data_IF_270000153028
#
_entry.id   IF_270000153028
#
_cell.length_a   1.000
_cell.length_b   1.000
_cell.length_c   1.000
_cell.angle_alpha   90.00
_cell.angle_beta   90.00
_cell.angle_gamma   90.00
#
_symmetry.space_group_name_H-M   'P 1'
#
loop_
_entity.id
_entity.type
_entity.pdbx_description
1 polymer ?
#
# COMPACT_ATOMS: atom_id res chain seq x y z
N UNK A 1 3.45 0.98 1.99
CA UNK A 1 3.50 -0.40 1.74
C UNK A 1 4.95 -1.15 0.66
N UNK A 2 5.68 -0.21 0.79
CA UNK A 2 6.85 -0.66 -0.22
C UNK A 2 6.78 -0.62 -1.86
N UNK A 3 5.31 -0.45 -2.08
CA UNK A 3 5.08 -0.36 -3.80
C UNK A 3 5.24 0.80 -4.33
N UNK A 4 5.43 0.76 -5.80
CA UNK A 4 5.98 1.98 -6.46
C UNK A 4 4.82 2.82 -6.66
N UNK A 5 5.61 3.62 -6.72
CA UNK A 5 4.19 4.82 -7.07
C UNK A 5 3.96 6.27 -5.43
N UNK A 6 2.55 5.90 -5.03
CA UNK A 6 2.48 6.68 -3.70
C UNK A 6 3.17 6.10 -2.47
N UNK A 7 3.50 5.24 -2.66
CA UNK A 7 4.01 4.36 -1.48
C UNK A 7 5.43 4.96 -1.17
N UNK A 8 6.23 4.64 -2.46
CA UNK A 8 7.78 5.13 -2.37
C UNK A 8 7.45 6.69 -2.35
N UNK A 9 6.55 7.38 -2.60
CA UNK A 9 6.66 9.03 -2.49
C UNK A 9 6.57 8.93 -0.99
N UNK A 10 5.33 8.48 -0.04
CA UNK A 10 5.48 8.50 0.76
C UNK A 10 6.40 8.35 1.92
N UNK A 11 6.96 7.34 1.88
CA UNK A 11 8.68 7.22 2.40
C UNK A 11 9.63 8.12 1.98
N UNK A 12 9.56 8.53 0.68
CA UNK A 12 10.37 9.93 0.37
C UNK A 12 10.33 10.83 1.51
N UNK A 13 9.11 11.18 1.68
CA UNK A 13 8.90 12.70 1.65
C UNK A 13 9.10 12.01 3.45
N UNK A 14 8.50 11.00 4.27
CA UNK A 14 9.36 10.79 5.35
C UNK A 14 10.44 10.90 5.77
N UNK A 15 11.40 10.36 5.00
CA UNK A 15 13.16 10.04 4.37
C UNK A 15 13.66 11.60 4.99
N UNK A 16 12.89 12.81 3.73
CA UNK A 16 13.37 14.11 3.55
C UNK A 16 12.84 15.23 5.09
N UNK A 17 11.67 14.52 5.63
CA UNK A 17 11.61 15.05 7.06
C UNK A 17 11.76 14.58 7.99
N UNK A 18 12.84 13.40 8.27
CA UNK A 18 13.21 12.59 8.80
C UNK A 18 11.94 12.13 10.19
N UNK A 19 10.68 11.86 9.64
CA UNK A 19 9.99 11.10 9.98
C UNK A 19 10.27 9.78 10.13
N UNK A 20 9.74 9.13 11.43
CA UNK A 20 10.32 7.87 11.49
C UNK A 20 8.74 6.59 10.87
N UNK A 21 9.14 6.12 9.82
CA UNK A 21 8.45 5.06 9.09
C UNK A 21 8.64 3.46 9.53
N UNK A 22 7.81 2.38 9.04
CA UNK A 22 7.63 1.60 8.54
C UNK A 22 7.32 1.01 7.75
N UNK A 23 8.02 -0.03 6.72
CA UNK A 23 7.72 -0.28 5.50
C UNK A 23 7.33 -2.27 5.88
N UNK A 24 5.99 -2.42 5.38
CA UNK A 24 5.59 -3.86 5.82
C UNK A 24 5.48 -4.18 4.15
N UNK A 25 7.30 -4.86 4.15
CA UNK A 25 7.38 -5.75 2.86
C UNK A 25 6.86 -7.28 2.91
N UNK A 26 5.75 -7.73 2.41
CA UNK A 26 6.07 -8.91 2.12
C UNK A 26 6.84 -9.15 1.25
N UNK A 27 7.51 -10.21 2.03
CA UNK A 27 8.33 -11.34 1.24
C UNK A 27 7.71 -11.67 -0.14
N UNK A 28 7.73 -10.95 -1.01
CA UNK A 28 8.09 -11.36 -2.48
C UNK A 28 8.87 -12.63 -2.27
N UNK A 29 8.53 -14.40 -2.34
CA UNK A 29 9.40 -15.48 -2.34
C UNK A 29 10.07 -15.47 -3.51
N UNK A 30 11.58 -14.78 -3.15
CA UNK A 30 12.42 -14.75 -4.23
C UNK A 30 12.58 -13.12 -4.99
N UNK A 31 13.37 -12.71 -4.86
CA UNK A 31 14.31 -11.41 -5.32
C UNK A 31 14.27 -11.22 -6.62
N UNK A 32 13.76 -10.26 -7.52
CA UNK A 32 13.14 -10.06 -8.88
C UNK A 32 14.56 -10.25 -9.84
N UNK A 33 14.42 -11.53 -10.75
CA UNK A 33 14.95 -12.07 -11.96
C UNK A 33 14.43 -11.51 -13.11
N UNK A 34 15.02 -10.03 -13.47
CA UNK A 34 14.69 -9.79 -14.89
C UNK A 34 13.75 -8.42 -14.60
N UNK A 35 12.89 -8.12 -16.01
CA UNK A 35 12.30 -6.66 -16.26
C UNK A 35 10.56 -7.24 -16.65
N UNK A 36 10.48 -8.15 -17.40
CA UNK A 36 9.30 -8.81 -17.41
C UNK A 36 8.51 -9.37 -16.35
N UNK A 37 7.24 -8.39 -16.32
CA UNK A 37 6.15 -9.02 -15.30
C UNK A 37 5.38 -10.65 -15.78
N UNK A 38 5.56 -11.61 -15.20
CA UNK A 38 5.18 -12.86 -15.87
C UNK A 38 3.92 -13.27 -15.39
N UNK A 39 3.17 -11.82 -14.55
CA UNK A 39 1.64 -12.48 -14.29
C UNK A 39 1.74 -13.44 -13.15
N UNK A 40 2.16 -12.30 -11.86
CA UNK A 40 1.97 -12.50 -10.49
C UNK A 40 1.02 -13.29 -10.19
N UNK A 41 0.58 -14.40 -9.36
CA UNK A 41 -1.05 -14.69 -8.43
C UNK A 41 -1.33 -13.44 -7.23
N UNK A 42 -2.33 -12.85 -7.61
CA UNK A 42 -3.03 -11.75 -6.64
C UNK A 42 -1.89 -11.65 -5.17
N UNK A 43 -1.45 -10.67 -5.19
CA UNK A 43 -0.52 -10.79 -3.80
C UNK A 43 -1.34 -11.23 -2.47
N UNK A 44 -1.29 -12.37 -1.31
CA UNK A 44 -1.43 -12.26 -0.09
C UNK A 44 -2.03 -11.41 0.56
N UNK A 45 -3.77 -11.62 0.95
CA UNK A 45 -3.98 -10.31 1.68
C UNK A 45 -3.65 -10.19 2.76
N UNK A 46 -2.79 -11.12 3.23
CA UNK A 46 -2.26 -11.06 4.69
C UNK A 46 -1.22 -9.73 4.68
N UNK A 47 -0.87 -9.27 3.75
CA UNK A 47 -0.06 -7.36 4.04
C UNK A 47 -0.86 -6.61 4.06
N UNK A 48 -2.22 -6.62 3.35
CA UNK A 48 -3.74 -5.54 3.70
C UNK A 48 -4.07 -5.84 5.00
N UNK A 49 -3.91 -6.92 5.65
CA UNK A 49 -4.12 -7.35 6.93
C UNK A 49 -3.54 -6.61 8.21
N UNK A 50 -2.22 -6.99 8.02
CA UNK A 50 -1.36 -6.76 8.70
C UNK A 50 -0.87 -4.88 8.52
N UNK A 51 -1.48 -4.52 7.36
CA UNK A 51 -1.35 -2.73 6.91
C UNK A 51 -2.52 -1.87 8.13
N UNK A 52 -3.58 -2.91 7.86
CA UNK A 52 -4.88 -2.56 8.45
C UNK A 52 -4.29 -2.55 9.87
N UNK A 53 -4.33 -3.84 10.60
CA UNK A 53 -4.32 -3.89 11.92
C UNK A 53 -3.34 -3.33 12.94
N UNK A 54 -2.28 -2.35 12.00
CA UNK A 54 -1.07 -1.08 12.40
C UNK A 54 -1.78 0.36 12.10
N UNK A 55 -2.61 0.41 11.27
CA UNK A 55 -3.18 1.71 11.00
C UNK A 55 -4.30 2.23 12.19
N UNK A 56 -4.41 3.75 12.57
CA UNK A 56 -5.15 4.25 13.29
C UNK A 56 -5.87 4.93 12.02
N UNK A 57 -5.55 5.36 10.90
CA UNK A 57 -6.31 5.90 9.37
C UNK A 57 -5.39 5.51 8.46
N UNK A 58 -6.35 6.22 7.93
CA UNK A 58 -5.81 5.42 5.83
C UNK A 58 -6.04 6.94 5.56
N UNK A 59 -4.42 7.05 4.78
CA UNK A 59 -5.18 8.33 3.52
C UNK A 59 -4.62 7.79 2.02
N UNK A 60 -5.43 7.14 1.15
CA UNK A 60 -5.53 7.24 0.27
C UNK A 60 -5.41 8.37 -0.92
N UNK A 61 -4.92 7.53 -1.88
CA UNK A 61 -4.46 8.54 -3.67
C UNK A 61 -4.92 7.06 -4.38
N UNK A 62 -6.41 6.88 -4.86
CA UNK A 62 -6.39 6.09 -5.97
C UNK A 62 -6.51 6.84 -7.33
N UNK A 63 -6.55 6.13 -8.08
CA UNK A 63 -6.15 6.08 -9.63
C UNK A 63 -7.68 5.43 -10.45
N UNK A 64 -7.76 5.68 -11.79
CA UNK A 64 -9.04 5.28 -12.67
C UNK A 64 -8.96 3.75 -12.85
N UNK A 65 -7.57 3.22 -12.15
CA UNK A 65 -6.29 1.66 -12.48
C UNK A 65 -6.87 0.89 -11.25
N UNK A 66 -6.58 2.35 -10.20
CA UNK A 66 -6.27 1.45 -8.80
C UNK A 66 -7.86 0.31 -7.95
N UNK A 67 -7.31 -0.88 -8.81
CA UNK A 67 -7.80 -1.60 -7.90
C UNK A 67 -7.75 -2.14 -6.33
N UNK A 68 -6.14 -2.38 -5.78
CA UNK A 68 -5.48 -2.26 -4.97
C UNK A 68 -6.29 -1.23 -3.99
N UNK A 69 -5.91 -0.53 -3.93
CA UNK A 69 -6.60 0.84 -2.97
C UNK A 69 -8.19 0.90 -2.85
N UNK A 70 -8.63 0.16 -3.64
CA UNK A 70 -10.43 0.67 -3.22
C UNK A 70 -10.18 -1.03 -2.58
N UNK A 71 -9.77 -2.29 -2.76
CA UNK A 71 -9.99 -3.09 -1.72
C UNK A 71 -9.61 -2.80 -0.44
N UNK A 72 -8.35 -1.76 -0.35
CA UNK A 72 -7.77 -1.35 1.24
C UNK A 72 -8.87 -0.78 2.11
N UNK A 73 -9.72 0.07 0.89
CA UNK A 73 -10.77 1.60 1.35
C UNK A 73 -12.45 0.69 2.19
N UNK A 74 -12.68 -0.09 1.04
CA UNK A 74 -13.90 -1.58 1.29
C UNK A 74 -13.66 -2.33 3.07
N UNK A 75 -12.43 -2.37 2.84
CA UNK A 75 -11.95 -3.11 4.36
C UNK A 75 -11.51 -2.50 5.66
N UNK A 76 -10.77 -1.22 5.12
CA UNK A 76 -10.80 -0.30 6.50
C UNK A 76 -12.15 0.38 7.03
N UNK A 77 -13.01 0.74 5.88
CA UNK A 77 -14.43 1.31 6.57
C UNK A 77 -15.31 -0.27 7.47
N UNK A 78 -15.20 -1.50 6.38
CA UNK A 78 -15.87 -2.74 7.21
C UNK A 78 -15.24 -2.86 8.55
N UNK A 79 -13.76 -2.32 8.79
CA UNK A 79 -13.07 -2.38 10.26
C UNK A 79 -13.34 -1.12 10.95
N UNK A 80 -14.40 0.12 10.75
CA UNK A 80 -14.24 1.53 11.02
C UNK A 80 -13.26 2.05 11.11
N UNK A 81 -12.31 1.67 10.40
CA UNK A 81 -10.55 2.80 10.65
C UNK A 81 -10.93 3.91 9.33
N UNK A 82 -11.01 5.07 10.12
CA UNK A 82 -11.05 6.60 9.15
C UNK A 82 -9.94 6.20 8.04
N UNK A 83 -10.76 6.91 7.45
CA UNK A 83 -9.72 7.04 5.74
C UNK A 83 -10.29 8.54 5.13
N UNK A 84 -9.18 9.22 4.57
CA UNK A 84 -9.07 10.11 3.71
C UNK A 84 -8.79 9.55 2.13
N UNK A 85 -9.61 9.98 1.14
CA UNK A 85 -9.59 9.67 -0.03
C UNK A 85 -9.19 11.07 -0.89
N UNK A 86 -8.01 10.97 -1.90
CA UNK A 86 -7.61 11.98 -2.35
C UNK A 86 -7.33 11.53 -4.13
N UNK A 87 -8.68 11.51 -4.79
CA UNK A 87 -8.14 11.08 -6.51
C UNK A 87 -7.28 11.54 -6.71
N UNK A 88 -6.49 10.72 -7.46
CA UNK A 88 -5.18 11.11 -8.34
C UNK A 88 -5.42 11.14 -9.64
N UNK A 89 -5.37 11.69 -11.15
CA UNK A 89 -5.76 10.81 -12.39
C UNK A 89 -4.45 10.31 -12.79
#
# INVERSE_FOLDING_TARGET
>A
GGASGVDCLAERWADNNNIPYAVFNEEWSAPRLGVEDKGRDEAPTSLTHRLLDAATHILAFPSSTSKWTNIILDMAEERGIPFIVVEVD
#
